data_IF_076308052359
#
_entry.id   IF_076308052359
#
_cell.length_a   1.000
_cell.length_b   1.000
_cell.length_c   1.000
_cell.angle_alpha   90.00
_cell.angle_beta   90.00
_cell.angle_gamma   90.00
#
_symmetry.space_group_name_H-M   'P 1'
#
loop_
_entity.id
_entity.type
_entity.pdbx_description
1 polymer ?
#
# COMPACT_ATOMS: atom_id res chain seq x y z
N UNK A 1 -14.28 -5.13 -19.37
CA UNK A 1 -13.35 -5.92 -20.33
C UNK A 1 -12.64 -7.06 -19.26
N UNK A 2 -12.78 -8.05 -19.04
CA UNK A 2 -11.67 -8.92 -19.19
C UNK A 2 -10.28 -9.31 -19.42
N UNK A 3 -9.82 -7.98 -19.88
CA UNK A 3 -8.22 -8.46 -20.60
C UNK A 3 -7.68 -7.96 -19.25
N UNK A 4 -6.92 -8.72 -18.75
CA UNK A 4 -6.52 -9.32 -17.95
C UNK A 4 -4.82 -7.90 -17.37
N UNK A 5 -4.88 -7.11 -17.96
CA UNK A 5 -4.34 -5.97 -17.55
C UNK A 5 -3.94 -5.14 -16.41
N UNK A 6 -4.96 -5.53 -15.37
CA UNK A 6 -4.79 -4.97 -14.05
C UNK A 6 -4.27 -6.43 -12.97
N UNK A 7 -4.86 -7.68 -13.13
CA UNK A 7 -4.48 -8.76 -12.44
C UNK A 7 -3.22 -9.18 -12.34
N UNK A 8 -2.28 -9.20 -13.45
CA UNK A 8 -1.09 -8.87 -13.63
C UNK A 8 -0.33 -8.43 -12.95
N UNK A 9 -0.24 -7.33 -12.64
CA UNK A 9 0.56 -6.70 -11.55
C UNK A 9 0.00 -6.57 -10.47
N UNK A 10 -1.13 -6.51 -9.60
CA UNK A 10 -1.76 -6.98 -8.70
C UNK A 10 -1.80 -8.29 -8.03
N UNK A 11 -1.55 -9.29 -9.13
CA UNK A 11 -0.52 -10.77 -8.09
C UNK A 11 1.02 -10.38 -7.61
N UNK A 12 1.57 -9.82 -9.07
CA UNK A 12 3.06 -9.75 -8.83
C UNK A 12 3.16 -9.07 -7.85
N UNK A 13 2.67 -7.74 -7.55
CA UNK A 13 3.10 -6.66 -6.31
C UNK A 13 2.59 -7.34 -5.33
N UNK A 14 1.32 -8.80 -4.99
CA UNK A 14 1.36 -9.29 -3.82
C UNK A 14 2.49 -10.35 -3.74
N UNK A 15 3.18 -10.83 -4.36
CA UNK A 15 4.59 -11.47 -4.55
C UNK A 15 5.62 -10.80 -3.34
N UNK A 16 5.34 -9.90 -4.48
CA UNK A 16 7.14 -8.92 -4.24
C UNK A 16 6.23 -8.50 -2.42
N UNK A 17 5.44 -7.87 -2.18
CA UNK A 17 5.01 -7.69 -0.74
C UNK A 17 5.33 -8.69 -0.04
N UNK A 18 4.78 -9.83 -0.14
CA UNK A 18 5.04 -11.14 0.92
C UNK A 18 6.31 -11.23 0.93
N UNK A 19 7.27 -11.44 0.00
CA UNK A 19 9.13 -11.79 0.03
C UNK A 19 9.05 -10.33 1.00
N UNK A 20 8.91 -9.32 0.64
CA UNK A 20 9.65 -8.29 1.44
C UNK A 20 9.41 -8.21 3.13
N UNK A 21 8.07 -8.54 3.33
CA UNK A 21 7.25 -9.06 4.54
C UNK A 21 7.79 -9.83 5.18
N UNK A 22 8.14 -11.85 4.21
CA UNK A 22 9.32 -12.67 5.05
C UNK A 22 10.57 -11.99 5.65
N UNK A 23 11.02 -10.87 4.54
CA UNK A 23 12.41 -10.76 4.63
C UNK A 23 12.35 -9.82 5.75
N UNK A 24 11.50 -8.95 6.15
CA UNK A 24 11.50 -8.27 6.95
C UNK A 24 11.27 -8.88 8.66
N UNK A 25 10.45 -10.40 8.39
CA UNK A 25 9.83 -10.53 9.81
C UNK A 25 11.62 -11.46 9.95
N UNK A 26 11.79 -12.06 9.10
CA UNK A 26 12.42 -13.10 9.39
C UNK A 26 14.32 -12.97 9.69
N UNK A 27 14.87 -11.52 8.89
CA UNK A 27 15.90 -11.13 8.39
C UNK A 27 15.98 -9.63 8.94
N UNK A 28 15.11 -9.04 9.71
CA UNK A 28 15.46 -7.68 9.77
C UNK A 28 15.38 -7.05 8.39
N UNK A 29 15.42 -7.14 7.13
CA UNK A 29 15.81 -6.57 5.85
C UNK A 29 14.22 -5.29 5.86
N UNK A 30 15.26 -4.14 5.52
CA UNK A 30 14.40 -3.46 5.57
C UNK A 30 13.39 -2.99 4.44
N UNK A 31 12.22 -2.72 4.30
CA UNK A 31 11.02 -2.36 2.91
C UNK A 31 11.34 -1.75 2.13
N UNK A 32 12.41 -0.65 2.17
CA UNK A 32 12.49 0.09 1.70
C UNK A 32 13.02 -0.30 0.46
N UNK A 33 13.54 -1.21 0.07
CA UNK A 33 14.19 -2.26 -1.30
C UNK A 33 12.85 -3.04 -2.30
N UNK A 34 11.33 -3.40 -1.53
CA UNK A 34 10.04 -3.34 -1.80
C UNK A 34 9.65 -2.22 -2.66
N UNK A 35 9.55 -0.75 -2.29
CA UNK A 35 9.36 0.39 -2.44
C UNK A 35 9.65 0.41 -3.64
N UNK A 36 10.94 0.69 -3.80
CA UNK A 36 12.11 0.92 -5.22
C UNK A 36 11.68 0.16 -6.03
N UNK A 37 11.44 -1.52 -5.93
CA UNK A 37 10.79 -2.30 -6.62
C UNK A 37 9.68 -1.83 -7.54
N UNK A 38 8.52 -1.73 -6.75
CA UNK A 38 7.31 -0.92 -6.98
C UNK A 38 7.50 0.10 -8.02
N UNK A 39 8.18 0.83 -7.21
CA UNK A 39 8.57 2.34 -8.18
C UNK A 39 9.62 2.06 -9.75
N UNK A 40 10.43 1.06 -9.28
CA UNK A 40 10.51 0.12 -11.24
C UNK A 40 9.93 -0.18 -11.92
N UNK A 41 8.92 -1.04 -11.62
CA UNK A 41 7.90 -1.86 -11.83
C UNK A 41 6.68 -1.10 -12.66
N UNK A 42 6.26 0.05 -12.00
CA UNK A 42 5.29 0.69 -12.00
C UNK A 42 5.07 2.12 -12.01
N UNK A 43 6.22 2.51 -11.79
CA UNK A 43 6.50 3.75 -11.19
C UNK A 43 6.07 4.41 -9.78
N UNK A 44 6.02 5.86 -9.20
CA UNK A 44 5.98 6.19 -9.01
C UNK A 44 4.00 6.50 -8.56
N UNK A 45 3.40 6.76 -9.17
CA UNK A 45 2.19 7.13 -9.39
C UNK A 45 2.16 8.33 -9.37
N UNK A 46 0.38 8.79 -9.02
CA UNK A 46 0.35 10.45 -8.59
C UNK A 46 0.17 10.33 -7.30
N UNK A 47 0.56 11.13 -6.54
CA UNK A 47 0.23 11.35 -5.29
C UNK A 47 -1.81 12.04 -5.16
N UNK A 48 -2.53 11.02 -4.85
CA UNK A 48 -3.76 11.23 -4.23
C UNK A 48 -3.57 12.62 -3.15
N UNK A 49 -5.30 12.91 -2.64
CA UNK A 49 -6.07 13.90 -2.17
C UNK A 49 -5.07 13.58 -0.92
N UNK A 50 -4.93 12.30 -0.48
CA UNK A 50 -4.26 11.96 0.85
C UNK A 50 -3.18 11.80 1.06
N UNK A 51 -2.10 11.71 -0.24
CA UNK A 51 -0.76 11.62 -0.15
C UNK A 51 -0.08 13.31 0.01
N UNK A 52 -0.99 14.43 -0.85
CA UNK A 52 -0.62 15.66 -0.82
C UNK A 52 -1.11 16.08 0.48
N UNK A 53 -1.93 15.64 1.20
CA UNK A 53 -1.63 16.52 2.96
C UNK A 53 -0.57 15.45 3.55
N UNK A 54 -0.09 14.24 3.16
CA UNK A 54 0.66 13.78 4.13
C UNK A 54 1.66 14.75 3.98
N UNK A 55 2.35 14.83 2.68
CA UNK A 55 3.37 15.55 2.26
C UNK A 55 3.25 17.00 3.26
N UNK A 56 2.60 17.87 3.31
CA UNK A 56 2.72 18.93 4.13
C UNK A 56 3.00 18.87 6.03
N UNK A 57 2.63 17.22 6.07
CA UNK A 57 3.26 16.93 7.57
C UNK A 57 4.78 17.10 7.57
N UNK A 58 5.33 17.33 9.05
CA UNK A 58 6.48 16.65 9.28
C UNK A 58 6.69 15.52 9.12
N UNK A 59 7.84 14.59 8.61
CA UNK A 59 7.88 12.87 8.52
C UNK A 59 7.69 12.41 9.69
N UNK A 60 7.75 12.63 10.99
CA UNK A 60 7.70 11.89 12.21
C UNK A 60 5.48 12.03 12.73
N UNK A 61 5.01 13.06 12.02
CA UNK A 61 4.17 13.52 12.32
C UNK A 61 3.03 12.22 11.38
N UNK A 62 3.52 12.56 10.17
CA UNK A 62 2.84 11.72 8.72
C UNK A 62 3.01 10.00 9.02
N UNK A 63 3.92 9.72 9.37
CA UNK A 63 4.11 8.21 9.97
C UNK A 63 2.93 8.12 11.31
N UNK A 64 3.11 9.06 12.54
CA UNK A 64 2.45 8.82 13.65
C UNK A 64 0.84 8.84 12.95
N UNK A 65 0.26 9.47 12.34
CA UNK A 65 -0.85 9.36 11.85
C UNK A 65 -1.54 8.26 11.08
N UNK A 66 -0.61 7.85 9.90
CA UNK A 66 -0.54 6.32 9.38
C UNK A 66 -0.73 5.54 10.55
N UNK A 67 0.57 5.26 11.16
CA UNK A 67 0.04 4.19 12.33
C UNK A 67 -1.41 4.19 13.28
N UNK A 68 -1.82 5.38 13.37
CA UNK A 68 -2.56 5.56 13.90
C UNK A 68 -3.71 4.81 13.52
N UNK A 69 -4.31 5.24 11.97
CA UNK A 69 -4.79 5.10 11.20
C UNK A 69 -5.19 3.13 10.93
N UNK A 70 -3.77 2.84 10.93
CA UNK A 70 -3.70 1.56 10.68
C UNK A 70 -4.15 0.66 11.73
N UNK A 71 -3.93 1.41 12.73
CA UNK A 71 -4.38 0.86 13.84
C UNK A 71 -5.58 0.12 14.26
N UNK A 72 -6.49 1.25 13.46
CA UNK A 72 -8.21 1.46 13.01
C UNK A 72 -8.71 0.23 12.76
N UNK A 73 -8.84 -0.93 13.09
CA UNK A 73 -9.39 -2.56 11.62
C UNK A 73 -10.07 -2.10 10.56
N UNK A 74 -10.82 -0.46 11.09
CA UNK A 74 -12.21 -0.19 10.02
C UNK A 74 -11.54 0.32 9.19
N UNK A 75 -10.43 1.77 9.32
CA UNK A 75 -9.86 2.49 8.71
C UNK A 75 -8.61 1.73 7.77
N UNK A 76 -7.96 0.85 8.31
CA UNK A 76 -7.30 0.13 7.60
C UNK A 76 -8.02 -1.20 6.44
N UNK A 77 -8.82 -1.51 7.05
CA UNK A 77 -9.91 -2.59 5.94
C UNK A 77 -10.34 -1.46 4.52
N UNK A 78 -11.42 -0.23 5.43
CA UNK A 78 -11.88 0.64 4.38
C UNK A 78 -10.35 1.20 3.19
N UNK A 79 -9.26 1.42 3.60
CA UNK A 79 -7.95 2.01 3.50
C UNK A 79 -8.19 0.99 1.88
N UNK A 80 -7.43 -0.13 2.37
CA UNK A 80 -7.09 -1.41 1.73
C UNK A 80 -8.20 -1.99 0.75
N UNK A 81 -9.46 -2.21 1.20
CA UNK A 81 -10.14 -2.36 0.46
C UNK A 81 -11.39 -1.23 -0.64
N UNK A 82 -11.78 -0.68 -0.18
CA UNK A 82 -12.32 0.96 -0.94
C UNK A 82 -10.89 1.35 -1.67
N UNK A 83 -10.20 1.88 -1.63
CA UNK A 83 -8.83 2.52 -1.69
C UNK A 83 -7.95 1.84 -2.28
N UNK A 84 -7.39 0.85 -2.35
CA UNK A 84 -6.19 0.09 -3.35
C UNK A 84 -6.72 -0.56 -4.15
N UNK A 85 -8.00 -1.74 -3.96
CA UNK A 85 -8.33 -2.81 -4.54
C UNK A 85 -10.04 -2.30 -5.33
N UNK A 86 -10.24 -0.79 -5.04
CA UNK A 86 -11.50 -0.34 -5.59
C UNK A 86 -12.93 -1.23 -5.11
N UNK A 87 -12.88 -1.96 -4.22
CA UNK A 87 -13.65 -3.18 -4.10
C UNK A 87 -14.61 -2.67 -2.61
N UNK A 88 -15.74 -2.31 -3.15
CA UNK A 88 -17.15 -2.13 -2.11
C UNK A 88 -17.61 -3.13 -1.13
N UNK A 89 -17.59 -3.20 -0.26
CA UNK A 89 -18.24 -4.04 0.60
C UNK A 89 -19.47 -4.49 0.27
N UNK A 90 -20.00 -6.11 0.32
CA UNK A 90 -20.82 -6.27 -0.29
C UNK A 90 -21.86 -5.90 1.06
N UNK A 91 -23.23 -5.06 0.54
CA UNK A 91 -24.03 -4.79 1.31
C UNK A 91 -24.90 -6.08 2.25
N UNK A 92 -24.00 -6.19 3.67
CA UNK A 92 -25.12 -7.55 4.61
C UNK A 92 -25.82 -7.45 5.39
#
# INVERSE_FOLDING_TARGET
DLSGEGIGPAIRSGLLAAAAAEAFVRRHVPLEGYVREIETLYGRGEPGWLGRQLDRLPAGLARLAVRAVLALGLARRRLVFDGIFGMKEAES
#
